data_IF_004967573265
#
_entry.id   IF_004967573265
#
_cell.length_a   1.000
_cell.length_b   1.000
_cell.length_c   1.000
_cell.angle_alpha   90.00
_cell.angle_beta   90.00
_cell.angle_gamma   90.00
#
_symmetry.space_group_name_H-M   'P 1'
#
loop_
_entity.id
_entity.type
_entity.pdbx_description
1 polymer ?
#
# COMPACT_ATOMS: atom_id res chain seq x y z
N UNK A 1 50.65 8.17 -58.09
CA UNK A 1 51.11 7.66 -57.53
C UNK A 1 49.26 7.37 -56.29
N UNK A 2 48.95 6.37 -57.10
CA UNK A 2 47.65 5.41 -55.94
C UNK A 2 48.10 4.80 -55.15
N UNK A 3 47.68 5.34 -53.87
CA UNK A 3 47.44 4.71 -52.41
C UNK A 3 46.74 3.61 -53.07
N UNK A 4 46.75 1.74 -53.24
CA UNK A 4 45.79 1.20 -52.59
C UNK A 4 45.85 0.21 -51.18
N UNK A 5 44.12 1.27 -51.00
CA UNK A 5 44.00 1.05 -49.34
C UNK A 5 43.42 -0.42 -49.70
N UNK A 6 44.13 -1.25 -48.64
CA UNK A 6 43.84 -2.48 -48.23
C UNK A 6 42.35 -2.83 -47.50
N UNK A 7 41.26 -3.35 -48.45
CA UNK A 7 40.38 -4.05 -47.74
C UNK A 7 40.33 -5.08 -47.32
N UNK A 8 41.14 -5.40 -45.96
CA UNK A 8 40.74 -7.21 -45.64
C UNK A 8 39.24 -7.00 -45.00
N UNK A 9 38.57 -8.20 -45.72
CA UNK A 9 37.46 -8.22 -45.13
C UNK A 9 37.24 -9.24 -43.76
N UNK A 10 36.33 -9.05 -43.21
CA UNK A 10 35.83 -10.00 -41.80
C UNK A 10 35.93 -11.45 -42.37
N UNK A 11 36.80 -12.33 -41.38
CA UNK A 11 36.84 -13.56 -41.18
C UNK A 11 35.15 -14.18 -41.19
N UNK A 12 34.50 -15.32 -41.55
CA UNK A 12 33.63 -15.96 -40.63
C UNK A 12 33.23 -16.10 -39.18
N UNK A 13 34.78 -16.59 -39.04
CA UNK A 13 35.13 -17.17 -37.33
C UNK A 13 34.91 -15.53 -36.47
N UNK A 14 35.10 -14.42 -37.11
CA UNK A 14 35.56 -13.11 -36.45
C UNK A 14 33.91 -12.79 -37.00
N UNK A 15 33.41 -13.11 -37.34
CA UNK A 15 31.82 -12.72 -37.31
C UNK A 15 30.70 -13.81 -36.53
N UNK A 16 30.92 -15.07 -36.05
CA UNK A 16 30.74 -15.98 -35.15
C UNK A 16 30.92 -15.27 -33.84
N UNK A 17 31.96 -15.27 -33.57
CA UNK A 17 32.28 -14.77 -31.73
C UNK A 17 31.87 -13.59 -31.92
N UNK A 18 31.72 -12.59 -32.73
CA UNK A 18 31.21 -11.12 -32.35
C UNK A 18 29.80 -11.17 -31.99
N UNK A 19 29.08 -12.18 -32.84
CA UNK A 19 27.45 -11.94 -32.90
C UNK A 19 27.47 -12.70 -31.38
N UNK A 20 28.28 -13.96 -31.01
CA UNK A 20 27.95 -14.59 -29.98
C UNK A 20 28.51 -13.69 -28.85
N UNK A 21 29.23 -12.84 -28.53
CA UNK A 21 29.49 -12.07 -27.30
C UNK A 21 27.70 -10.52 -27.67
N UNK A 22 28.05 -10.16 -28.45
CA UNK A 22 26.98 -9.56 -29.01
C UNK A 22 25.58 -9.71 -28.26
N UNK A 23 24.90 -11.17 -28.15
CA UNK A 23 24.27 -11.79 -28.07
C UNK A 23 24.02 -12.11 -26.13
N UNK A 24 25.52 -11.99 -25.50
CA UNK A 24 25.32 -12.16 -24.61
C UNK A 24 25.61 -10.97 -23.89
N UNK A 25 26.16 -10.01 -24.11
CA UNK A 25 26.00 -8.62 -24.01
C UNK A 25 24.41 -8.01 -23.94
N UNK A 26 23.26 -8.51 -24.93
CA UNK A 26 22.01 -7.98 -24.84
C UNK A 26 21.41 -8.54 -24.25
N UNK A 27 21.48 -9.98 -23.25
CA UNK A 27 20.71 -10.68 -22.78
C UNK A 27 21.26 -10.04 -21.08
N UNK A 28 22.83 -9.58 -20.94
CA UNK A 28 23.10 -9.10 -19.14
C UNK A 28 22.27 -7.55 -19.18
N UNK A 29 21.89 -6.78 -20.51
CA UNK A 29 21.66 -5.64 -20.42
C UNK A 29 19.98 -5.57 -20.39
N UNK A 30 19.75 -7.06 -21.29
CA UNK A 30 17.98 -7.34 -20.83
C UNK A 30 17.81 -7.35 -19.56
N UNK A 31 18.17 -8.72 -18.49
CA UNK A 31 17.58 -8.93 -17.63
C UNK A 31 18.09 -7.71 -16.64
N UNK A 32 18.83 -6.85 -16.51
CA UNK A 32 19.39 -5.50 -15.73
C UNK A 32 17.41 -5.02 -16.09
N UNK A 33 17.73 -4.56 -17.38
CA UNK A 33 16.40 -3.67 -17.81
C UNK A 33 15.03 -4.25 -17.28
N UNK A 34 14.87 -5.64 -17.11
CA UNK A 34 13.44 -6.10 -16.52
C UNK A 34 13.70 -6.34 -15.33
N UNK A 35 14.96 -6.56 -14.34
CA UNK A 35 15.15 -6.38 -13.26
C UNK A 35 14.98 -4.78 -12.22
N UNK A 36 15.21 -3.68 -12.81
CA UNK A 36 14.25 -2.73 -12.69
C UNK A 36 13.14 -2.13 -13.24
N UNK A 37 12.51 -2.73 -13.98
CA UNK A 37 11.05 -2.53 -14.21
C UNK A 37 10.48 -2.88 -13.15
N UNK A 38 10.71 -4.76 -12.83
CA UNK A 38 9.95 -4.86 -11.54
C UNK A 38 10.11 -4.28 -10.47
N UNK A 39 11.47 -3.99 -10.16
CA UNK A 39 11.78 -2.60 -8.64
C UNK A 39 11.14 -1.55 -8.39
N UNK A 40 10.57 -1.35 -9.96
CA UNK A 40 10.09 0.32 -9.91
C UNK A 40 8.71 -0.49 -9.91
N UNK A 41 7.86 -0.84 -10.32
CA UNK A 41 6.82 -1.35 -10.83
C UNK A 41 6.33 -1.66 -8.67
N UNK A 42 7.10 -2.69 -7.96
CA UNK A 42 7.34 -3.29 -6.85
C UNK A 42 7.19 -1.82 -5.61
N UNK A 43 7.87 -1.04 -6.23
CA UNK A 43 8.44 0.61 -5.46
C UNK A 43 6.94 1.61 -5.07
N UNK A 44 6.55 1.35 -6.23
CA UNK A 44 5.42 1.98 -6.03
C UNK A 44 4.12 1.57 -5.55
N UNK A 45 3.79 0.41 -6.15
CA UNK A 45 2.75 -0.14 -4.97
C UNK A 45 3.07 -0.96 -3.91
N UNK A 46 4.57 -0.59 -2.99
CA UNK A 46 4.79 -0.76 -2.04
C UNK A 46 4.59 1.04 -1.29
N UNK A 47 5.16 2.11 -2.04
CA UNK A 47 4.96 3.41 -1.27
C UNK A 47 3.00 3.44 -1.62
N UNK A 48 2.44 3.27 -2.40
CA UNK A 48 0.91 3.54 -2.61
C UNK A 48 0.33 2.68 -1.25
N UNK A 49 0.76 1.43 -0.97
CA UNK A 49 -0.24 0.69 0.22
C UNK A 49 0.14 1.36 1.50
N UNK A 50 1.33 1.66 1.71
CA UNK A 50 1.74 2.13 2.95
C UNK A 50 1.81 3.37 3.04
N UNK A 51 1.39 4.49 2.34
CA UNK A 51 0.43 6.05 2.30
C UNK A 51 -0.93 6.03 2.48
N UNK A 52 -1.46 4.77 1.83
CA UNK A 52 -3.07 4.82 2.51
C UNK A 52 -3.04 4.23 3.46
N UNK A 53 -2.25 3.10 4.09
CA UNK A 53 -2.55 2.65 5.30
C UNK A 53 -2.14 3.62 6.33
N UNK A 54 -0.75 4.72 5.91
CA UNK A 54 -0.78 5.31 7.04
C UNK A 54 -2.05 6.70 7.20
N UNK A 55 -2.53 7.05 6.26
CA UNK A 55 -3.59 8.34 5.97
C UNK A 55 -4.83 7.44 7.21
N UNK A 56 -5.32 5.92 7.13
CA UNK A 56 -6.33 5.67 7.57
C UNK A 56 -5.96 5.86 8.94
N UNK A 57 -4.73 5.22 9.69
CA UNK A 57 -4.06 5.07 10.79
C UNK A 57 -4.24 6.90 11.39
N UNK A 58 -3.79 7.45 10.94
CA UNK A 58 -3.52 8.91 11.33
C UNK A 58 -4.80 9.25 11.44
N UNK A 59 -5.81 9.13 10.10
CA UNK A 59 -7.00 9.85 10.21
C UNK A 59 -7.47 9.19 11.32
N UNK A 60 -7.94 7.83 11.45
CA UNK A 60 -8.70 7.20 12.53
C UNK A 60 -8.28 7.60 13.77
N UNK A 61 -7.01 7.72 13.95
CA UNK A 61 -6.07 7.75 15.30
C UNK A 61 -6.66 9.12 15.78
N UNK A 62 -6.35 10.14 14.74
CA UNK A 62 -6.23 11.87 15.37
C UNK A 62 -8.34 11.77 16.10
N UNK A 63 -9.09 11.63 15.25
CA UNK A 63 -10.62 11.39 15.15
C UNK A 63 -10.82 10.60 16.74
N UNK A 64 -10.59 9.41 16.36
CA UNK A 64 -10.55 8.68 18.24
C UNK A 64 -10.10 9.54 19.38
N UNK A 65 -8.94 10.17 19.06
CA UNK A 65 -8.28 11.23 20.35
C UNK A 65 -9.33 11.81 20.35
N UNK A 66 -9.60 13.15 19.34
CA UNK A 66 -10.87 13.87 19.37
C UNK A 66 -12.09 13.50 19.92
N UNK A 67 -12.62 12.39 19.54
CA UNK A 67 -14.15 12.21 20.18
C UNK A 67 -14.14 11.90 21.72
N UNK A 68 -15.47 12.08 22.28
CA UNK A 68 -16.18 11.78 23.39
C UNK A 68 -16.61 10.87 24.21
N UNK A 69 -17.28 10.59 22.79
CA UNK A 69 -18.09 9.31 23.12
C UNK A 69 -17.70 8.22 22.00
N UNK A 70 -17.30 7.01 22.01
CA UNK A 70 -16.79 6.10 20.90
C UNK A 70 -17.76 4.85 20.58
N UNK A 71 -18.66 4.65 19.83
CA UNK A 71 -19.50 3.76 19.53
C UNK A 71 -19.03 2.89 18.49
N UNK A 72 -18.43 1.35 18.99
CA UNK A 72 -18.13 0.58 18.06
C UNK A 72 -18.84 -0.51 17.35
N UNK A 73 -19.38 -0.90 16.53
CA UNK A 73 -19.52 -2.19 16.03
C UNK A 73 -19.39 -2.91 15.38
N UNK A 74 -18.51 -3.97 15.90
CA UNK A 74 -17.92 -5.60 15.48
C UNK A 74 -18.25 -6.01 14.45
N UNK A 75 -19.63 -5.96 14.70
CA UNK A 75 -20.38 -7.20 13.49
C UNK A 75 -20.46 -6.39 12.08
N UNK A 76 -20.66 -5.26 12.02
CA UNK A 76 -20.41 -4.48 10.66
C UNK A 76 -19.41 -3.72 10.54
N UNK A 77 -17.89 -4.07 11.44
CA UNK A 77 -16.61 -3.35 11.05
C UNK A 77 -16.79 -1.89 11.14
N UNK A 78 -17.63 -1.32 12.07
CA UNK A 78 -18.04 0.34 11.86
C UNK A 78 -17.63 0.84 13.42
N UNK A 79 -17.35 2.07 13.63
CA UNK A 79 -16.75 2.61 14.61
C UNK A 79 -17.43 4.16 14.32
N UNK A 80 -18.23 4.34 15.23
CA UNK A 80 -19.06 6.08 15.43
C UNK A 80 -18.37 6.61 16.26
N UNK A 81 -18.19 8.38 16.37
CA UNK A 81 -17.43 8.87 16.86
C UNK A 81 -17.87 10.36 17.16
N UNK A 82 -18.49 10.57 18.42
CA UNK A 82 -19.34 11.60 18.91
C UNK A 82 -18.27 12.57 19.45
N UNK A 83 -18.17 13.88 18.99
CA UNK A 83 -17.33 15.30 19.21
C UNK A 83 -18.16 16.29 20.02
N UNK A 84 -17.06 16.55 21.06
CA UNK A 84 -17.76 17.97 22.34
C UNK A 84 -19.14 18.84 21.06
N UNK A 85 -18.80 19.00 20.00
CA UNK A 85 -19.73 19.81 18.64
C UNK A 85 -20.98 19.41 18.72
N UNK A 86 -21.06 18.02 19.06
CA UNK A 86 -22.81 17.06 18.89
C UNK A 86 -22.57 16.49 17.66
N UNK A 87 -21.32 17.01 16.74
CA UNK A 87 -20.93 16.18 15.43
C UNK A 87 -20.92 14.94 15.31
N UNK A 88 -21.26 14.16 14.41
CA UNK A 88 -21.08 12.36 14.57
C UNK A 88 -20.22 12.32 13.14
N UNK A 89 -18.94 11.30 13.42
CA UNK A 89 -18.49 10.85 11.92
C UNK A 89 -18.06 9.26 11.88
N UNK A 90 -18.68 8.79 11.15
CA UNK A 90 -18.24 7.06 11.21
C UNK A 90 -17.79 6.75 10.11
N UNK A 91 -16.80 5.62 10.83
CA UNK A 91 -15.94 4.69 9.85
C UNK A 91 -16.35 3.94 9.47
N UNK A 92 -16.80 2.99 8.14
CA UNK A 92 -16.19 1.35 8.40
C UNK A 92 -15.55 1.44 7.25
N UNK A 93 -15.65 -0.37 7.32
CA UNK A 93 -14.75 -1.09 6.24
C UNK A 93 -15.59 -1.38 5.04
N UNK A 94 -15.54 -1.13 3.37
CA UNK A 94 -16.34 -1.30 2.57
C UNK A 94 -15.31 -2.85 1.80
N UNK A 95 -15.87 -3.88 1.83
CA UNK A 95 -15.37 -5.15 1.25
C UNK A 95 -15.32 -4.99 0.19
N UNK A 96 -16.35 -4.43 -0.61
CA UNK A 96 -16.20 -4.95 -2.11
C UNK A 96 -15.76 -3.63 -3.11
N UNK A 97 -15.18 -2.73 -2.15
CA UNK A 97 -14.27 -1.57 -2.55
C UNK A 97 -12.65 -1.80 -2.45
N UNK A 98 -13.11 -2.54 -1.38
CA UNK A 98 -11.46 -2.65 -0.20
C UNK A 98 -11.17 -1.06 0.26
N UNK A 99 -12.03 -0.52 0.59
CA UNK A 99 -11.70 0.84 1.51
C UNK A 99 -12.58 0.93 2.64
N UNK A 100 -11.73 1.94 3.24
CA UNK A 100 -12.08 2.61 4.72
C UNK A 100 -12.77 3.78 4.16
N UNK A 101 -14.35 4.21 4.56
CA UNK A 101 -15.29 5.14 3.82
C UNK A 101 -15.80 5.57 5.05
N UNK A 102 -16.17 7.08 4.83
CA UNK A 102 -17.16 8.03 5.65
C UNK A 102 -18.64 7.66 5.57
N UNK A 103 -19.20 7.11 6.72
CA UNK A 103 -20.59 7.07 6.26
C UNK A 103 -21.44 8.30 6.25
N UNK A 104 -20.91 9.45 6.39
CA UNK A 104 -21.86 10.27 6.32
C UNK A 104 -21.42 11.23 5.09
N UNK A 105 -20.46 11.15 4.40
CA UNK A 105 -20.04 11.92 2.87
C UNK A 105 -20.07 10.56 1.94
N UNK A 106 -20.40 9.38 1.99
CA UNK A 106 -19.38 8.15 1.62
C UNK A 106 -17.87 8.43 0.93
N UNK A 107 -17.23 9.09 1.21
CA UNK A 107 -15.90 9.52 0.93
C UNK A 107 -15.00 9.09 1.43
N UNK A 108 -14.05 8.35 0.20
CA UNK A 108 -12.93 7.53 0.01
C UNK A 108 -12.02 8.11 1.67
N UNK A 109 -11.64 7.09 2.50
CA UNK A 109 -10.75 7.73 3.61
C UNK A 109 -8.82 7.27 3.13
N UNK A 110 -9.10 5.28 2.61
CA UNK A 110 -8.15 4.89 2.62
C UNK A 110 -8.49 4.14 1.59
N UNK A 111 -7.77 3.28 0.80
CA UNK A 111 -7.64 2.57 -0.16
C UNK A 111 -6.64 1.72 0.04
N UNK A 112 -6.88 0.18 -0.56
CA UNK A 112 -5.95 -1.20 -0.68
C UNK A 112 -6.33 -1.37 0.76
N UNK A 113 -7.53 -1.46 1.42
CA UNK A 113 -7.75 -2.11 2.82
C UNK A 113 -8.49 -3.89 2.38
N UNK A 114 -8.12 -4.68 2.95
CA UNK A 114 -9.04 -5.86 2.75
C UNK A 114 -9.33 -6.70 4.24
N UNK A 115 -9.13 -5.72 5.47
CA UNK A 115 -9.95 -5.73 6.20
C UNK A 115 -9.82 -4.85 7.26
N UNK A 116 -10.54 -4.61 8.10
CA UNK A 116 -10.36 -3.65 9.25
C UNK A 116 -11.12 -4.18 10.26
N UNK A 117 -10.77 -4.31 11.55
CA UNK A 117 -11.48 -4.75 12.85
C UNK A 117 -11.08 -3.73 14.10
N UNK A 118 -12.27 -3.76 14.67
CA UNK A 118 -12.35 -2.67 15.73
C UNK A 118 -12.29 -3.36 17.30
N UNK A 119 -11.63 -3.70 18.30
CA UNK A 119 -11.84 -3.65 19.58
C UNK A 119 -11.44 -3.00 20.65
N UNK A 120 -12.37 -3.09 21.87
CA UNK A 120 -11.98 -2.55 22.90
C UNK A 120 -11.86 -3.33 24.13
N UNK A 121 -10.75 -3.02 24.68
CA UNK A 121 -10.10 -4.08 25.99
C UNK A 121 -9.11 -3.12 26.94
N UNK A 122 -9.18 -3.51 28.09
CA UNK A 122 -8.29 -3.17 29.14
C UNK A 122 -8.38 -1.50 28.89
N UNK A 123 -9.22 -0.55 28.68
CA UNK A 123 -9.19 0.68 27.97
C UNK A 123 -8.54 1.29 27.44
N UNK A 124 -8.37 0.26 26.36
CA UNK A 124 -7.34 0.33 24.80
C UNK A 124 -8.08 0.03 23.84
N UNK A 125 -8.72 0.62 23.10
CA UNK A 125 -8.98 0.67 21.37
C UNK A 125 -8.69 0.34 20.52
N UNK A 126 -7.93 -0.80 19.61
CA UNK A 126 -7.33 -1.64 19.13
C UNK A 126 -8.20 -1.73 17.69
N UNK A 127 -7.33 -1.38 16.89
CA UNK A 127 -7.71 -1.15 15.57
C UNK A 127 -6.85 -1.80 14.25
N UNK A 128 -7.30 -3.01 13.88
CA UNK A 128 -6.44 -3.77 13.12
C UNK A 128 -7.20 -3.41 11.48
N UNK A 129 -6.14 -2.92 10.72
CA UNK A 129 -6.10 -3.23 9.74
C UNK A 129 -5.60 -3.52 8.37
N UNK A 130 -5.92 -4.92 7.95
CA UNK A 130 -5.35 -5.77 6.67
C UNK A 130 -4.97 -4.85 5.19
N UNK A 131 -3.84 -4.65 4.71
CA UNK A 131 -3.52 -4.10 3.54
C UNK A 131 -3.66 -5.47 2.10
N UNK A 132 -4.12 -4.80 1.28
CA UNK A 132 -4.27 -5.92 0.10
C UNK A 132 -2.61 -6.21 -0.73
N UNK A 133 -2.46 -7.43 -1.08
CA UNK A 133 -1.23 -8.21 -1.87
C UNK A 133 -1.30 -7.63 -2.96
N UNK A 134 -0.40 -6.51 -3.48
CA UNK A 134 0.28 -5.60 -4.81
C UNK A 134 1.25 -6.48 -5.43
N UNK A 135 1.25 -6.47 -6.70
CA UNK A 135 2.70 -6.94 -7.61
C UNK A 135 4.08 -6.48 -6.94
N UNK A 136 4.17 -7.49 -6.34
CA UNK A 136 6.04 -7.11 -5.26
C UNK A 136 5.56 -6.76 -3.81
N UNK A 137 4.50 -6.65 -3.75
CA UNK A 137 3.68 -6.21 -2.30
C UNK A 137 3.29 -7.51 -1.91
N UNK A 138 3.54 -7.82 -0.15
CA UNK A 138 2.77 -8.41 0.32
C UNK A 138 1.79 -7.92 1.59
N UNK A 139 0.43 -8.49 1.47
CA UNK A 139 -0.36 -8.18 2.47
C UNK A 139 0.37 -8.58 3.89
N UNK A 140 -0.33 -7.40 5.07
CA UNK A 140 -0.11 -7.34 6.15
C UNK A 140 -0.97 -6.72 6.81
N UNK A 141 -1.35 -7.61 8.36
CA UNK A 141 -2.15 -6.78 9.31
C UNK A 141 -1.41 -5.75 9.94
N UNK A 142 -1.86 -4.49 10.55
CA UNK A 142 -0.88 -3.55 11.28
C UNK A 142 -2.02 -2.89 12.60
N UNK A 143 -1.55 -3.21 13.54
CA UNK A 143 -2.46 -3.28 14.83
C UNK A 143 -2.25 -1.65 15.47
N UNK A 144 -2.99 -0.95 15.52
CA UNK A 144 -2.43 0.21 16.00
C UNK A 144 -3.55 0.30 17.26
N UNK A 145 -3.28 1.17 19.08
CA UNK A 145 -4.03 1.24 20.11
C UNK A 145 -3.82 2.49 20.63
N UNK A 146 -4.75 2.99 20.95
CA UNK A 146 -5.02 4.40 21.25
C UNK A 146 -5.95 4.30 22.56
N UNK A 147 -5.27 4.92 23.57
CA UNK A 147 -6.12 4.95 24.82
C UNK A 147 -7.27 5.46 24.88
N UNK A 148 -8.34 4.86 25.51
CA UNK A 148 -9.98 5.48 25.74
C UNK A 148 -9.72 6.07 27.32
N UNK A 149 -9.02 6.75 27.73
CA UNK A 149 -8.66 7.05 29.04
C UNK A 149 -9.93 8.47 28.84
N UNK A 150 -10.95 8.84 29.76
CA UNK A 150 -11.92 9.79 29.94
C UNK A 150 -13.12 10.04 28.61
N UNK A 151 -12.76 9.15 27.96
CA UNK A 151 -13.98 8.71 26.77
C UNK A 151 -14.73 7.77 27.07
N UNK A 152 -15.92 8.39 26.94
CA UNK A 152 -17.39 6.84 27.15
C UNK A 152 -17.07 5.84 25.67
N UNK A 153 -16.87 4.71 25.65
CA UNK A 153 -16.98 3.65 24.59
C UNK A 153 -17.85 2.34 25.48
N UNK A 154 -18.69 2.48 24.21
CA UNK A 154 -19.79 1.35 23.83
C UNK A 154 -19.36 0.01 22.84
N UNK A 155 -19.80 -0.80 23.02
CA UNK A 155 -19.02 -1.71 22.25
C UNK A 155 -20.67 -2.50 22.18
N UNK A 156 -20.75 -2.98 20.69
CA UNK A 156 -21.93 -3.93 20.41
C UNK A 156 -21.80 -5.24 18.84
#
# INVERSE_FOLDING_TARGET
>A
MLLLKNTKGFSLVELLVTIGLVSLVITAASLAYFSGVKAWVRSGNQVEVQQNLRIAMNTLSDEIQMADTININTAEKRISLLFDDGSTRSYYYDSASKEIRLAESGSTVAMYIIGCDFEYSNNLISISLTTEARQGVKSGTYVFRINARGKEVNVQ
#
